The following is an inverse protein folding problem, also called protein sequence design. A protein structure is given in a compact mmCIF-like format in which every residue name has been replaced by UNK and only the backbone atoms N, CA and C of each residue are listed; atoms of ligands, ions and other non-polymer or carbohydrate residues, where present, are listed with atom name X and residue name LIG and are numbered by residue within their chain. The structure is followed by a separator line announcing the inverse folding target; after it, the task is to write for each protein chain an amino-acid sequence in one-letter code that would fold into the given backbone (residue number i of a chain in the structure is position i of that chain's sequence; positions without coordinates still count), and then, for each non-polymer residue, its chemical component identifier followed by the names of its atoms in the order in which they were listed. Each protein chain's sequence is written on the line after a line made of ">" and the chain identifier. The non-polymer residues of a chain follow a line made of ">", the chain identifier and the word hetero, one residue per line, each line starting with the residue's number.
data_IF_289666278938
#
_entry.id   IF_289666278938
#
_cell.length_a   1.000
_cell.length_b   1.000
_cell.length_c   1.000
_cell.angle_alpha   90.00
_cell.angle_beta   90.00
_cell.angle_gamma   90.00
#
_symmetry.space_group_name_H-M   'P 1'
#
loop_
_entity.id
_entity.type
_entity.pdbx_description
1 polymer ?
#
# COMPACT_ATOMS: atom_id res chain seq x y z
N UNK A 1 13.85 -12.43 12.55
CA UNK A 1 12.48 -13.45 12.19
C UNK A 1 12.17 -12.46 10.71
N UNK A 2 11.45 -13.06 10.03
CA UNK A 2 11.31 -12.89 8.62
C UNK A 2 9.78 -12.35 8.19
N UNK A 3 9.60 -11.35 7.78
CA UNK A 3 7.98 -11.13 7.31
C UNK A 3 7.99 -11.49 5.37
N UNK A 4 6.90 -11.71 5.79
CA UNK A 4 6.33 -12.23 3.91
C UNK A 4 5.33 -11.06 3.98
N UNK A 5 6.05 -9.91 2.91
CA UNK A 5 5.25 -8.76 2.37
C UNK A 5 4.79 -9.05 1.36
N UNK A 6 3.79 -9.53 0.74
CA UNK A 6 3.34 -10.07 -1.21
C UNK A 6 3.04 -8.27 -1.22
N UNK A 7 3.55 -8.42 -3.14
CA UNK A 7 3.10 -7.52 -3.76
C UNK A 7 2.37 -7.80 -4.84
N UNK A 8 1.33 -7.03 -4.80
CA UNK A 8 -0.20 -7.09 -5.47
C UNK A 8 -0.13 -6.37 -6.93
N UNK A 9 -0.63 -7.43 -7.99
CA UNK A 9 -0.08 -6.12 -9.17
C UNK A 9 -2.04 -6.07 -9.12
N UNK A 10 -1.80 -4.72 -9.08
CA UNK A 10 -3.35 -3.65 -9.38
C UNK A 10 -3.11 -2.66 -10.94
N UNK A 11 -4.61 -2.09 -10.96
CA UNK A 11 -4.37 -1.47 -12.08
C UNK A 11 -4.55 0.04 -12.28
N UNK A 12 -4.73 0.39 -10.82
CA UNK A 12 -4.78 2.02 -10.55
C UNK A 12 -4.25 1.95 -8.66
N UNK A 13 -3.20 2.35 -8.50
CA UNK A 13 -2.68 2.15 -7.21
C UNK A 13 -3.31 3.04 -6.07
N UNK A 14 -3.52 4.50 -6.98
CA UNK A 14 -4.33 5.58 -6.20
C UNK A 14 -5.35 4.81 -5.15
N UNK A 15 -6.11 4.60 -6.38
CA UNK A 15 -7.42 4.12 -5.60
C UNK A 15 -7.46 2.55 -4.98
N UNK A 16 -6.15 1.90 -5.11
CA UNK A 16 -6.11 1.00 -4.00
C UNK A 16 -5.31 1.10 -2.78
N UNK A 17 -4.69 1.90 -2.98
CA UNK A 17 -4.23 3.16 -1.80
C UNK A 17 -5.36 2.97 -0.94
N UNK A 18 -6.52 4.29 -1.15
CA UNK A 18 -7.31 4.83 -1.19
C UNK A 18 -8.12 3.70 -0.53
N UNK A 19 -8.77 2.87 -0.74
CA UNK A 19 -9.83 1.07 -0.11
C UNK A 19 -8.72 0.50 0.96
N UNK A 20 -7.63 0.98 0.66
CA UNK A 20 -6.47 -0.23 2.11
C UNK A 20 -6.61 1.19 3.06
N UNK A 21 -6.56 2.41 2.81
CA UNK A 21 -6.92 3.27 4.06
C UNK A 21 -7.90 3.42 4.99
N UNK A 22 -8.81 4.22 3.61
CA UNK A 22 -10.19 4.37 4.33
C UNK A 22 -11.26 3.38 4.72
N UNK A 23 -11.07 2.05 4.25
CA UNK A 23 -12.00 0.36 4.42
C UNK A 23 -11.20 0.15 5.14
N UNK A 24 -10.12 -0.15 5.14
CA UNK A 24 -9.54 -1.60 5.63
C UNK A 24 -8.36 -1.06 6.97
N UNK A 25 -8.20 0.79 7.08
CA UNK A 25 -7.45 1.08 8.39
C UNK A 25 -5.97 1.01 8.30
N UNK A 26 -5.59 0.52 6.94
CA UNK A 26 -3.56 0.44 6.59
C UNK A 26 -3.32 2.07 6.81
N UNK A 27 -2.37 2.02 6.91
CA UNK A 27 -1.28 3.23 7.00
C UNK A 27 -0.48 3.31 5.80
N UNK A 28 -0.17 4.25 4.95
CA UNK A 28 0.63 4.41 4.24
C UNK A 28 1.71 5.03 4.79
N UNK A 29 2.80 4.32 4.22
CA UNK A 29 4.95 4.25 4.29
C UNK A 29 4.79 4.77 3.19
N UNK A 30 5.19 4.34 2.15
CA UNK A 30 5.83 4.66 0.87
C UNK A 30 4.83 4.77 0.18
N UNK A 31 4.91 6.23 -0.89
CA UNK A 31 4.11 6.67 -2.20
C UNK A 31 5.17 7.18 -3.46
N UNK A 32 5.22 5.91 -4.34
CA UNK A 32 6.62 6.59 -4.66
C UNK A 32 5.59 6.89 -6.90
N UNK A 33 5.82 7.37 -7.37
CA UNK A 33 7.23 8.88 -7.01
C UNK A 33 6.40 10.08 -6.07
N UNK A 34 5.16 10.46 -6.01
CA UNK A 34 4.57 10.89 -4.79
C UNK A 34 2.96 10.24 -4.86
N UNK A 35 2.23 10.91 -3.65
CA UNK A 35 1.08 10.37 -3.13
C UNK A 35 0.04 10.80 -3.92
N UNK A 36 0.31 11.85 -4.81
CA UNK A 36 -0.73 12.21 -5.82
C UNK A 36 -0.84 11.12 -7.08
N UNK A 37 -0.02 11.00 -7.55
CA UNK A 37 -0.05 9.63 -9.05
C UNK A 37 1.04 9.09 -7.96
N UNK A 38 0.74 8.22 -7.80
CA UNK A 38 1.65 6.63 -7.47
C UNK A 38 1.48 5.76 -8.18
N UNK A 39 2.74 5.47 -8.63
CA UNK A 39 3.45 4.22 -9.48
C UNK A 39 2.79 2.88 -8.31
N UNK A 40 3.87 2.78 -7.48
CA UNK A 40 4.22 2.17 -6.38
C UNK A 40 3.86 2.64 -4.76
N UNK A 41 3.11 1.57 -3.94
CA UNK A 41 3.05 1.98 -2.99
C UNK A 41 3.15 0.84 -1.47
N UNK A 42 4.00 1.10 -0.45
CA UNK A 42 3.85 0.65 0.74
C UNK A 42 2.98 0.76 1.67
N UNK A 43 1.51 0.05 2.46
CA UNK A 43 1.07 -0.02 3.33
C UNK A 43 1.41 -0.97 4.26
N UNK A 44 0.92 -0.55 5.89
CA UNK A 44 1.29 -1.40 6.51
C UNK A 44 -0.23 -1.41 7.84
N UNK A 45 -0.31 -2.29 8.80
CA UNK A 45 -1.44 -2.53 9.53
C UNK A 45 -0.86 -3.69 10.65
N UNK A 46 -0.86 -3.76 11.59
CA UNK A 46 -1.01 -4.53 12.94
C UNK A 46 0.49 -5.66 12.51
N UNK A 47 1.16 -4.64 12.09
CA UNK A 47 2.99 -5.83 11.70
C UNK A 47 2.21 -6.56 10.21
N UNK A 48 1.38 -6.12 9.70
CA UNK A 48 1.24 -6.56 8.61
C UNK A 48 2.12 -5.53 7.02
N UNK A 49 2.71 -5.80 5.91
CA UNK A 49 3.00 -4.88 4.74
C UNK A 49 2.53 -5.35 3.81
N UNK A 50 2.04 -4.43 2.97
CA UNK A 50 1.41 -4.59 1.55
C UNK A 50 2.46 -3.90 0.65
N UNK A 51 2.57 -4.44 -0.64
CA UNK A 51 3.36 -3.38 -1.62
C UNK A 51 2.27 -3.55 -2.87
N UNK A 52 2.42 -2.89 -3.63
CA UNK A 52 1.28 -2.68 -4.91
C UNK A 52 1.70 -1.30 -5.88
#
# INVERSE_FOLDING_TARGET
>A
MGAISPTLAVRNVKQTIEFYKNSLGFKMGLAFPNADNPEYADLSKDGMALMF
#
